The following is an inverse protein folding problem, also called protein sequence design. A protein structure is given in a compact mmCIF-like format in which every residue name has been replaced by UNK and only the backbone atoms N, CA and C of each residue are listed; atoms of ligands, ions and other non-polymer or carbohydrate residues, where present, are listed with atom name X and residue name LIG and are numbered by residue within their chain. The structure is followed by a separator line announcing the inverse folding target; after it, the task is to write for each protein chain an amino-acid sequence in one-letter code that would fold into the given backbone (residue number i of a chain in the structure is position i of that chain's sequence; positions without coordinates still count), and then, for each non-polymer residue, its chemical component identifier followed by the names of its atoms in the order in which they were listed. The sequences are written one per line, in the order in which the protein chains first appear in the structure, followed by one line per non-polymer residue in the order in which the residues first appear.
data_IF_037369531010
#
_entry.id   IF_037369531010
#
_cell.length_a   1.000
_cell.length_b   1.000
_cell.length_c   1.000
_cell.angle_alpha   90.00
_cell.angle_beta   90.00
_cell.angle_gamma   90.00
#
_symmetry.space_group_name_H-M   'P 1'
#
loop_
_entity.id
_entity.type
_entity.pdbx_description
1 polymer ?
#
# COMPACT_ATOMS: atom_id res chain seq x y z
N UNK A 1 -23.53 -48.62 10.51
CA UNK A 1 -22.28 -48.02 11.15
C UNK A 1 -21.01 -48.47 9.99
N UNK A 2 -20.53 -47.68 9.54
CA UNK A 2 -19.50 -47.54 9.22
C UNK A 2 -17.94 -48.22 10.10
N UNK A 3 -17.35 -49.31 10.05
CA UNK A 3 -16.52 -49.64 10.65
C UNK A 3 -15.14 -48.73 10.89
N UNK A 4 -14.96 -48.14 12.27
CA UNK A 4 -13.57 -46.97 12.64
C UNK A 4 -12.37 -47.12 11.50
N UNK A 5 -11.88 -48.33 10.79
CA UNK A 5 -11.12 -48.69 10.18
C UNK A 5 -11.72 -47.71 8.59
N UNK A 6 -12.96 -48.12 8.12
CA UNK A 6 -13.52 -47.22 6.88
C UNK A 6 -13.32 -45.71 7.27
N UNK A 7 -13.46 -45.03 8.35
CA UNK A 7 -13.88 -43.72 8.57
C UNK A 7 -12.28 -43.35 8.86
N UNK A 8 -11.54 -43.90 9.05
CA UNK A 8 -9.79 -43.77 9.12
C UNK A 8 -9.45 -43.68 7.55
N UNK A 9 -9.98 -44.65 6.48
CA UNK A 9 -9.38 -44.59 5.16
C UNK A 9 -9.83 -43.64 4.53
N UNK A 10 -11.40 -43.06 4.83
CA UNK A 10 -11.88 -41.97 4.25
C UNK A 10 -11.47 -40.68 4.68
N UNK A 11 -10.57 -40.83 5.97
CA UNK A 11 -9.99 -39.11 6.55
C UNK A 11 -8.74 -39.19 5.54
N UNK A 12 -8.15 -40.74 5.46
CA UNK A 12 -7.09 -40.38 4.63
C UNK A 12 -6.66 -40.23 3.19
N UNK A 13 -7.86 -40.93 2.69
CA UNK A 13 -8.25 -39.98 1.08
C UNK A 13 -8.08 -38.65 0.64
N UNK A 14 -7.83 -37.75 1.65
CA UNK A 14 -7.64 -36.32 1.55
C UNK A 14 -6.25 -35.74 1.62
N UNK A 15 -5.31 -36.89 1.99
CA UNK A 15 -4.01 -36.32 2.50
C UNK A 15 -2.94 -36.78 1.27
N UNK A 16 -2.04 -35.97 1.14
CA UNK A 16 -1.04 -36.71 0.34
C UNK A 16 -0.13 -37.64 1.06
N UNK A 17 0.66 -38.64 -0.19
CA UNK A 17 1.40 -39.19 0.68
C UNK A 17 2.44 -38.70 1.40
N UNK A 18 2.72 -39.00 2.70
CA UNK A 18 3.34 -38.58 3.99
C UNK A 18 3.01 -37.32 4.83
N UNK A 19 1.63 -36.96 4.47
CA UNK A 19 0.99 -35.77 5.36
C UNK A 19 0.18 -36.07 6.68
N UNK A 20 0.54 -35.73 7.52
CA UNK A 20 0.08 -36.13 8.72
C UNK A 20 -1.31 -35.01 8.70
N UNK A 21 -2.58 -35.70 9.95
CA UNK A 21 -3.72 -34.75 10.22
C UNK A 21 -3.30 -33.22 10.48
N UNK A 22 -1.36 -33.32 11.29
CA UNK A 22 -1.10 -32.31 11.88
C UNK A 22 -1.06 -30.90 11.12
N UNK A 23 -0.23 -31.73 10.05
CA UNK A 23 0.42 -30.71 8.74
C UNK A 23 -1.17 -30.21 8.05
N UNK A 24 -1.77 -30.72 7.73
CA UNK A 24 -2.65 -30.48 6.89
C UNK A 24 -3.78 -29.14 8.45
N UNK A 25 -4.03 -29.37 9.28
CA UNK A 25 -4.56 -28.53 10.06
C UNK A 25 -3.22 -27.26 10.58
N UNK A 26 -2.05 -27.33 10.32
CA UNK A 26 -1.07 -25.91 10.17
C UNK A 26 -1.48 -25.60 8.74
N UNK A 27 -1.11 -26.15 7.51
CA UNK A 27 -1.63 -25.55 5.75
C UNK A 27 -2.90 -24.58 6.49
N UNK A 28 -4.03 -25.13 6.95
CA UNK A 28 -5.66 -24.22 7.32
C UNK A 28 -5.38 -23.13 7.99
N UNK A 29 -4.36 -23.43 9.06
CA UNK A 29 -4.14 -22.52 9.47
C UNK A 29 -3.48 -21.38 9.04
N UNK A 30 -2.32 -21.58 8.00
CA UNK A 30 -1.15 -20.84 7.59
C UNK A 30 -1.83 -19.89 5.94
N UNK A 31 -3.01 -20.98 5.97
CA UNK A 31 -3.96 -20.01 4.87
C UNK A 31 -5.24 -18.90 5.00
N UNK A 32 -5.62 -18.79 6.16
CA UNK A 32 -6.12 -18.48 7.31
C UNK A 32 -5.93 -17.06 7.79
N UNK A 33 -4.89 -17.18 8.00
CA UNK A 33 -3.36 -16.17 8.53
C UNK A 33 -3.42 -15.32 7.71
N UNK A 34 -3.02 -15.71 5.86
CA UNK A 34 -2.99 -15.32 4.78
C UNK A 34 -4.13 -15.12 4.33
N UNK A 35 -5.05 -15.01 4.40
CA UNK A 35 -6.10 -14.19 3.56
C UNK A 35 -6.63 -12.86 4.53
N UNK A 36 -6.55 -13.69 5.99
CA UNK A 36 -7.14 -12.30 6.90
C UNK A 36 -6.05 -11.12 6.78
N UNK A 37 -4.59 -11.36 6.36
CA UNK A 37 -3.47 -10.22 6.31
C UNK A 37 -3.81 -9.38 5.23
N UNK A 38 -3.94 -10.02 4.18
CA UNK A 38 -4.40 -9.83 2.56
C UNK A 38 -5.98 -8.57 2.76
N UNK A 39 -6.33 -9.09 3.12
CA UNK A 39 -8.20 -8.43 3.45
C UNK A 39 -7.71 -7.23 4.62
N UNK A 40 -7.05 -7.14 5.66
CA UNK A 40 -6.13 -6.10 6.35
C UNK A 40 -5.45 -5.46 5.28
N UNK A 41 -4.89 -5.72 4.62
CA UNK A 41 -3.84 -5.05 3.46
C UNK A 41 -4.68 -4.55 2.42
N UNK A 42 -5.62 -4.84 2.29
CA UNK A 42 -6.56 -4.25 1.01
C UNK A 42 -7.39 -2.84 1.78
N UNK A 43 -7.65 -3.25 2.46
CA UNK A 43 -8.53 -2.32 3.87
C UNK A 43 -7.94 -0.94 4.48
N UNK A 44 -6.38 -1.44 4.52
CA UNK A 44 -5.38 -0.25 4.54
C UNK A 44 -5.34 0.58 2.95
N UNK A 45 -4.80 0.32 1.82
CA UNK A 45 -4.96 0.81 0.37
C UNK A 45 -6.01 1.50 0.21
N UNK A 46 -7.78 0.98 0.91
CA UNK A 46 -8.85 1.47 0.44
C UNK A 46 -8.80 2.44 1.45
N UNK A 47 -8.30 2.87 3.03
CA UNK A 47 -8.25 4.18 3.42
C UNK A 47 -7.49 5.05 2.89
N UNK A 48 -5.81 4.87 2.45
CA UNK A 48 -5.25 5.57 1.72
C UNK A 48 -5.72 6.52 0.27
N UNK A 49 -6.48 5.48 -0.43
CA UNK A 49 -7.21 6.10 -1.56
C UNK A 49 -7.87 7.07 -1.29
N UNK A 50 -8.56 6.86 -0.05
CA UNK A 50 -9.67 7.61 0.21
C UNK A 50 -9.13 9.12 0.53
N UNK A 51 -8.08 8.84 1.57
CA UNK A 51 -7.45 9.93 2.28
C UNK A 51 -7.20 11.06 0.78
N UNK A 52 -6.47 9.90 -0.35
CA UNK A 52 -5.69 10.62 -0.97
C UNK A 52 -6.77 11.55 -1.85
N UNK A 53 -7.92 11.14 -2.41
CA UNK A 53 -9.18 11.89 -3.04
C UNK A 53 -9.60 12.69 -2.22
N UNK A 54 -9.54 12.50 -1.11
CA UNK A 54 -10.29 13.76 -0.50
C UNK A 54 -9.39 14.97 -0.31
N UNK A 55 -7.85 14.94 -0.63
CA UNK A 55 -6.96 15.57 -0.41
C UNK A 55 -7.13 16.65 -1.42
N UNK A 56 -7.03 16.23 -2.52
CA UNK A 56 -7.37 16.58 -3.93
C UNK A 56 -8.47 17.15 -4.08
N UNK A 57 -9.82 16.71 -3.50
CA UNK A 57 -10.84 17.73 -3.70
C UNK A 57 -10.72 19.08 -2.85
N UNK A 58 -9.98 19.07 -1.81
CA UNK A 58 -9.53 19.69 -0.74
C UNK A 58 -8.45 21.22 -1.45
N UNK A 59 -7.80 20.69 -2.34
CA UNK A 59 -6.79 21.45 -3.41
C UNK A 59 -7.23 21.82 -3.93
N UNK A 60 -8.27 21.16 -4.96
CA UNK A 60 -8.85 22.27 -5.81
C UNK A 60 -9.60 22.94 -5.25
N UNK A 61 -10.49 22.74 -4.43
CA UNK A 61 -11.70 24.18 -3.56
C UNK A 61 -11.06 25.05 -2.77
N UNK A 62 -9.33 24.74 -2.45
CA UNK A 62 -8.63 25.99 -2.10
C UNK A 62 -7.89 26.50 -3.36
N UNK A 63 -7.69 26.32 -4.49
CA UNK A 63 -7.70 26.64 -5.70
C UNK A 63 -8.75 27.72 -6.09
N UNK A 64 -9.54 27.27 -5.88
CA UNK A 64 -10.88 28.04 -6.40
C UNK A 64 -11.09 29.48 -5.41
N UNK A 65 -11.05 29.16 -4.23
CA UNK A 65 -11.19 29.82 -2.96
C UNK A 65 -9.86 31.06 -3.00
N UNK A 66 -8.14 30.68 -3.11
CA UNK A 66 -7.37 31.55 -3.20
C UNK A 66 -6.87 31.85 -4.19
N UNK A 67 -7.18 31.37 -5.58
CA UNK A 67 -7.04 31.73 -6.90
C UNK A 67 -8.06 31.96 -7.75
N UNK A 68 -9.07 31.61 -8.08
CA UNK A 68 -10.12 31.73 -8.51
C UNK A 68 -9.88 30.68 -10.20
N UNK A 69 -9.40 29.45 -9.29
CA UNK A 69 -9.38 28.36 -10.62
C UNK A 69 -10.86 28.30 -11.04
N UNK A 70 -11.64 28.17 -12.31
CA UNK A 70 -12.43 27.39 -12.58
C UNK A 70 -12.54 25.62 -13.17
N UNK A 71 -13.08 25.25 -13.55
CA UNK A 71 -13.12 24.26 -14.34
C UNK A 71 -12.06 23.84 -15.28
N UNK A 72 -11.50 25.05 -16.06
CA UNK A 72 -10.55 24.72 -16.51
C UNK A 72 -9.13 24.75 -16.42
N UNK A 73 -9.06 24.91 -15.30
CA UNK A 73 -7.36 25.79 -14.61
C UNK A 73 -7.58 24.09 -13.56
N UNK A 74 -8.35 23.83 -12.95
CA UNK A 74 -8.22 22.85 -11.79
C UNK A 74 -8.16 21.94 -13.08
N UNK A 75 -8.87 21.36 -14.52
CA UNK A 75 -8.44 20.44 -15.03
C UNK A 75 -6.73 20.18 -15.49
N UNK A 76 -6.81 21.44 -15.60
CA UNK A 76 -4.80 21.58 -16.04
C UNK A 76 -3.89 21.10 -14.87
N UNK A 77 -4.38 21.43 -13.91
CA UNK A 77 -3.64 21.21 -12.54
C UNK A 77 -3.87 19.28 -11.80
N UNK A 78 -5.12 19.37 -12.42
CA UNK A 78 -5.15 17.12 -12.38
C UNK A 78 -3.86 17.09 -13.08
N UNK A 79 -3.97 17.22 -14.58
CA UNK A 79 -3.22 16.94 -15.40
C UNK A 79 -1.74 17.15 -15.09
N UNK A 80 -1.65 18.47 -14.94
CA UNK A 80 -0.07 18.59 -14.05
C UNK A 80 0.40 17.13 -12.90
N UNK A 81 -0.23 17.42 -11.78
CA UNK A 81 -0.35 16.30 -10.75
C UNK A 81 -0.11 15.22 -11.36
N UNK A 82 -0.67 14.67 -12.55
CA UNK A 82 -0.76 12.91 -12.92
C UNK A 82 0.82 12.92 -14.03
N UNK A 83 0.96 13.87 -14.33
CA UNK A 83 2.31 13.75 -14.89
C UNK A 83 3.57 13.77 -14.06
N UNK A 84 3.55 14.58 -12.56
CA UNK A 84 4.07 14.52 -11.55
C UNK A 84 4.96 13.48 -11.35
N UNK A 85 3.04 12.95 -11.08
CA UNK A 85 3.62 11.46 -10.09
C UNK A 85 3.59 10.13 -11.22
N UNK A 86 3.65 10.17 -12.47
CA UNK A 86 4.43 9.69 -13.50
C UNK A 86 5.90 9.65 -13.53
N UNK A 87 6.23 10.86 -13.20
CA UNK A 87 7.63 11.21 -13.41
C UNK A 87 7.87 10.57 -12.13
N UNK A 88 8.04 10.21 -10.75
CA UNK A 88 7.80 9.98 -9.72
C UNK A 88 8.03 8.24 -9.66
N UNK A 89 6.85 8.13 -10.13
CA UNK A 89 6.97 6.56 -10.50
C UNK A 89 8.21 6.27 -11.27
N UNK A 90 8.48 6.64 -12.47
CA UNK A 90 9.21 6.37 -13.39
C UNK A 90 11.37 6.44 -12.54
N UNK A 91 10.83 7.56 -11.88
CA UNK A 91 12.59 7.28 -10.93
C UNK A 91 12.39 6.57 -10.13
N UNK A 92 11.33 5.62 -9.13
CA UNK A 92 10.96 5.35 -8.08
C UNK A 92 11.60 3.62 -8.61
N UNK A 93 11.00 3.42 -9.70
CA UNK A 93 11.82 2.07 -10.98
C UNK A 93 12.84 2.08 -11.18
N UNK A 94 13.34 3.27 -11.35
CA UNK A 94 15.29 2.95 -11.86
C UNK A 94 16.11 3.30 -10.81
N UNK A 95 15.53 4.23 -9.60
CA UNK A 95 16.39 4.41 -8.80
C UNK A 95 15.97 3.91 -7.01
N UNK A 96 14.53 3.93 -7.00
CA UNK A 96 14.21 3.21 -5.77
C UNK A 96 13.02 4.26 -5.50
N UNK A 97 12.02 4.05 -4.51
CA UNK A 97 11.24 5.12 -3.64
C UNK A 97 12.02 6.08 -2.72
N UNK A 98 12.84 5.89 -2.32
CA UNK A 98 13.44 7.26 -1.35
C UNK A 98 13.86 8.39 -2.36
N UNK A 99 14.74 7.83 -3.44
CA UNK A 99 15.66 8.94 -4.41
C UNK A 99 14.45 9.27 -5.02
N UNK A 100 13.23 9.01 -5.40
CA UNK A 100 12.10 9.85 -5.95
C UNK A 100 11.54 10.56 -4.91
N UNK A 101 11.13 10.23 -3.71
CA UNK A 101 10.77 11.07 -2.75
C UNK A 101 11.71 12.50 -2.37
N UNK A 102 12.60 11.97 -2.10
CA UNK A 102 13.95 12.94 -1.92
C UNK A 102 14.01 13.82 -3.09
N UNK A 103 13.74 13.83 -4.31
CA UNK A 103 13.73 14.72 -5.42
C UNK A 103 12.61 15.33 -5.71
N UNK A 104 11.43 14.73 -5.27
CA UNK A 104 9.95 15.41 -5.17
C UNK A 104 10.14 16.43 -4.19
N UNK A 105 11.06 16.37 -3.02
CA UNK A 105 10.54 17.38 -1.81
C UNK A 105 11.79 18.16 -2.10
N UNK A 106 12.94 18.19 -2.42
CA UNK A 106 13.88 19.04 -2.60
C UNK A 106 12.92 20.01 -3.60
N UNK A 107 12.60 19.35 -5.11
CA UNK A 107 11.62 20.36 -5.94
C UNK A 107 10.53 21.03 -5.70
N UNK A 108 9.91 20.68 -4.22
CA UNK A 108 8.92 21.56 -3.60
C UNK A 108 9.64 22.47 -2.74
N UNK A 109 10.45 22.19 -1.81
CA UNK A 109 11.27 23.10 -1.11
C UNK A 109 12.01 24.39 -1.83
N UNK A 110 12.43 24.10 -3.23
CA UNK A 110 13.18 24.92 -4.17
C UNK A 110 12.12 26.32 -4.65
N UNK A 111 10.53 25.93 -4.79
CA UNK A 111 9.61 26.04 -5.67
C UNK A 111 8.84 27.03 -4.55
N UNK A 112 8.99 26.45 -3.09
CA UNK A 112 8.69 26.78 -2.05
C UNK A 112 9.47 28.20 -0.85
N UNK A 113 10.46 28.31 -1.48
CA UNK A 113 11.99 28.84 -0.58
C UNK A 113 11.74 27.95 0.48
N UNK A 114 11.45 27.45 1.37
CA UNK A 114 11.14 26.66 2.50
C UNK A 114 11.32 25.19 2.70
N UNK A 115 12.62 25.05 3.36
CA UNK A 115 12.57 23.46 3.86
C UNK A 115 11.46 22.70 4.18
N UNK A 116 11.00 21.84 3.19
CA UNK A 116 10.27 20.48 3.62
C UNK A 116 10.91 19.70 4.34
N UNK A 117 10.36 19.29 5.47
CA UNK A 117 11.00 17.78 6.19
C UNK A 117 9.85 16.85 6.12
N UNK A 118 9.76 15.67 5.79
CA UNK A 118 9.23 14.58 6.04
C UNK A 118 8.31 14.45 7.46
N UNK A 119 7.29 14.05 7.70
CA UNK A 119 6.09 14.10 8.45
C UNK A 119 6.82 12.38 9.20
N UNK A 120 6.87 11.70 10.37
CA UNK A 120 7.08 10.94 10.46
C UNK A 120 8.22 9.86 9.70
N UNK A 121 9.54 10.73 9.57
CA UNK A 121 10.86 10.42 9.27
C UNK A 121 11.52 9.05 10.03
N UNK A 122 11.41 9.60 10.93
CA UNK A 122 11.99 8.89 12.28
C UNK A 122 11.70 7.23 11.98
N UNK A 123 10.29 7.46 12.61
CA UNK A 123 9.68 6.07 12.79
C UNK A 123 9.55 5.31 11.49
N UNK A 124 10.01 6.17 10.02
CA UNK A 124 9.85 5.08 9.33
C UNK A 124 11.72 4.45 8.50
N UNK A 125 12.28 5.44 9.45
CA UNK A 125 13.78 4.64 9.52
C UNK A 125 13.91 3.67 10.72
N UNK A 126 12.53 3.71 11.86
CA UNK A 126 13.04 2.55 12.52
C UNK A 126 12.54 1.49 12.19
N UNK A 127 11.21 1.56 11.67
CA UNK A 127 10.95 0.46 10.91
C UNK A 127 11.07 -0.22 9.92
N UNK A 128 12.11 0.31 9.20
CA UNK A 128 13.09 -0.23 7.91
C UNK A 128 14.14 -0.86 8.59
N UNK A 129 14.96 -0.27 9.83
CA UNK A 129 16.01 -0.97 10.46
C UNK A 129 15.30 -2.59 11.44
N UNK A 130 14.14 -2.51 11.82
CA UNK A 130 13.65 -3.57 12.58
C UNK A 130 13.05 -4.67 11.42
N UNK A 131 12.85 -4.55 10.52
CA UNK A 131 12.75 -5.58 9.34
C UNK A 131 14.05 -5.30 8.56
N UNK A 132 14.92 -5.06 8.85
CA UNK A 132 16.54 -5.48 8.07
C UNK A 132 16.72 -6.14 9.30
N UNK A 133 16.63 -6.38 10.57
CA UNK A 133 17.16 -7.00 11.68
C UNK A 133 16.70 -8.81 11.57
#
# INVERSE_FOLDING_TARGET
MGNRAQRRAEKRKGLKPGQTYADVLSQKKMIREAVEQSVHDTSVQIEADIKMQRQLWIAIVALNEAFGFGGERAMRFMEAMQEVEDECRDLAQKHGGVYAREKLMKRASQITGIAIQPIHEDAMVQARKENEA
#
